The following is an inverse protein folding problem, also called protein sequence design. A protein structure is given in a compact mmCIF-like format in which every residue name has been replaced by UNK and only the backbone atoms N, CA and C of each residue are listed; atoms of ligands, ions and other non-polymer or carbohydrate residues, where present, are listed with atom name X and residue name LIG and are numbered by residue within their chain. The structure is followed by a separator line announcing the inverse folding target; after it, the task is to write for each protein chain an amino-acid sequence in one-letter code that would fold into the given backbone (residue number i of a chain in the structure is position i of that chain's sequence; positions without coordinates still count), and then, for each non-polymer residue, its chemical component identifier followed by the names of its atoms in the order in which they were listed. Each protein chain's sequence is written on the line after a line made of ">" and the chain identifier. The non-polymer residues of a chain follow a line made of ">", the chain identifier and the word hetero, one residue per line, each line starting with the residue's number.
data_IF_418385747364
#
_entry.id   IF_418385747364
#
_cell.length_a   1.000
_cell.length_b   1.000
_cell.length_c   1.000
_cell.angle_alpha   90.00
_cell.angle_beta   90.00
_cell.angle_gamma   90.00
#
_symmetry.space_group_name_H-M   'P 1'
#
loop_
_entity.id
_entity.type
_entity.pdbx_description
1 polymer ?
#
# COMPACT_ATOMS: atom_id res chain seq x y z
N UNK A 1 -10.66 -12.14 2.15
CA UNK A 1 -10.48 -11.12 2.90
C UNK A 1 -9.04 -11.68 3.73
N UNK A 2 -8.06 -10.99 3.80
CA UNK A 2 -6.67 -10.74 4.59
C UNK A 2 -6.73 -9.56 5.20
N UNK A 3 -6.74 -9.44 6.71
CA UNK A 3 -6.34 -8.35 7.54
C UNK A 3 -5.29 -8.21 7.83
N UNK A 4 -4.22 -7.39 6.98
CA UNK A 4 -3.59 -6.57 7.51
C UNK A 4 -2.79 -6.36 8.23
N UNK A 5 -3.72 -5.40 9.58
CA UNK A 5 -3.66 -4.95 10.55
C UNK A 5 -5.01 -3.91 10.99
N UNK A 6 -5.27 -3.87 12.24
CA UNK A 6 -6.68 -2.85 12.71
C UNK A 6 -7.01 -1.79 11.95
N UNK A 7 -6.29 -1.37 10.68
CA UNK A 7 -7.00 -0.51 10.17
C UNK A 7 -7.07 -0.51 8.12
N UNK A 8 -6.19 -1.75 7.98
CA UNK A 8 -5.91 -1.89 6.07
C UNK A 8 -6.36 -3.44 6.37
N UNK A 9 -7.09 -3.75 5.04
CA UNK A 9 -7.24 -5.44 4.84
C UNK A 9 -6.92 -5.13 3.43
N UNK A 10 -6.77 -6.60 2.73
CA UNK A 10 -6.64 -6.78 1.19
C UNK A 10 -8.01 -8.14 0.87
N UNK A 11 -8.38 -7.81 0.04
CA UNK A 11 -9.41 -9.37 -0.65
C UNK A 11 -9.04 -9.05 -2.09
N UNK A 12 -9.03 -10.29 -2.53
CA UNK A 12 -9.07 -10.58 -4.16
C UNK A 12 -10.61 -10.93 -4.58
N UNK A 13 -11.64 -11.21 -3.04
CA UNK A 13 -13.01 -11.61 -3.86
C UNK A 13 -13.66 -10.43 -4.25
N UNK A 14 -14.29 -11.02 -5.32
CA UNK A 14 -15.16 -9.53 -6.72
C UNK A 14 -16.53 -9.04 -5.34
N UNK A 15 -16.69 -10.22 -4.66
CA UNK A 15 -17.78 -9.86 -3.64
C UNK A 15 -17.93 -8.18 -3.34
N UNK A 16 -16.62 -7.82 -2.89
CA UNK A 16 -16.59 -6.66 -2.48
C UNK A 16 -16.85 -5.49 -3.31
N UNK A 17 -16.89 -5.78 -4.55
CA UNK A 17 -16.98 -4.88 -6.08
C UNK A 17 -18.69 -4.77 -5.79
N UNK A 18 -18.94 -5.73 -5.87
CA UNK A 18 -20.59 -5.52 -5.37
C UNK A 18 -21.43 -4.64 -4.06
N UNK A 19 -20.74 -5.24 -2.89
CA UNK A 19 -21.16 -4.17 -1.88
C UNK A 19 -20.76 -2.72 -2.36
N UNK A 20 -19.62 -2.92 -2.56
CA UNK A 20 -19.35 -1.21 -2.77
C UNK A 20 -20.40 -0.35 -3.96
N UNK A 21 -20.90 -1.49 -5.15
CA UNK A 21 -21.70 -1.00 -5.43
C UNK A 21 -23.18 -0.90 -5.13
N UNK A 22 -23.43 -1.66 -3.89
CA UNK A 22 -24.21 -1.40 -3.17
C UNK A 22 -24.67 -0.35 -2.40
N UNK A 23 -23.36 0.13 -1.80
CA UNK A 23 -23.22 0.77 -0.73
C UNK A 23 -22.60 0.35 0.40
N UNK A 24 -22.55 -0.79 0.58
CA UNK A 24 -21.97 -1.66 1.42
C UNK A 24 -20.64 -1.81 1.53
N UNK A 25 -19.72 -1.46 0.65
CA UNK A 25 -18.36 -1.33 0.61
C UNK A 25 -17.44 -1.04 1.77
N UNK A 26 -15.93 -0.89 1.76
CA UNK A 26 -15.72 -0.07 2.47
C UNK A 26 -15.52 1.25 2.69
N UNK A 27 -15.33 2.27 3.32
CA UNK A 27 -15.20 3.55 3.57
C UNK A 27 -14.20 4.31 2.36
N UNK A 28 -13.09 3.42 1.99
CA UNK A 28 -12.17 4.09 1.31
C UNK A 28 -11.74 2.81 0.54
N UNK A 29 -11.27 2.09 -0.75
CA UNK A 29 -10.68 1.05 -1.37
C UNK A 29 -9.57 1.52 -2.38
N UNK A 30 -8.61 1.02 -2.67
CA UNK A 30 -7.68 1.02 -3.65
C UNK A 30 -7.59 -0.59 -4.10
N UNK A 31 -7.92 -0.23 -5.56
CA UNK A 31 -8.32 -1.16 -6.38
C UNK A 31 -6.65 -0.95 -7.13
N UNK A 32 -5.71 -2.51 -7.27
CA UNK A 32 -4.82 -3.04 -7.43
C UNK A 32 -5.03 -4.23 -8.54
N UNK A 33 -4.04 -3.87 -9.79
CA UNK A 33 -4.16 -5.37 -10.61
C UNK A 33 -2.62 -5.65 -10.61
N UNK A 34 -2.08 -6.61 -10.62
CA UNK A 34 -0.47 -7.36 -10.15
C UNK A 34 -0.66 -6.79 -8.48
N UNK A 35 0.88 -7.69 -8.03
CA UNK A 35 1.61 -7.40 -7.34
C UNK A 35 3.27 -7.28 -7.70
N UNK A 36 4.09 -6.56 -6.59
CA UNK A 36 5.18 -6.90 -6.38
C UNK A 36 5.74 -7.95 -5.73
N UNK A 37 6.33 -8.78 -6.07
CA UNK A 37 6.86 -9.82 -5.25
C UNK A 37 8.30 -9.90 -5.27
N UNK A 38 9.07 -10.69 -4.40
CA UNK A 38 10.19 -10.54 -4.24
C UNK A 38 10.96 -12.74 -4.31
N UNK A 39 11.87 -12.42 -4.80
CA UNK A 39 12.70 -13.91 -4.32
C UNK A 39 12.82 -14.27 -2.92
N UNK A 40 13.58 -15.26 -2.78
CA UNK A 40 14.13 -15.38 -1.80
C UNK A 40 15.10 -14.40 -0.95
N UNK A 41 15.64 -13.50 -0.16
CA UNK A 41 16.36 -13.03 0.64
C UNK A 41 16.52 -11.64 -0.81
N UNK A 42 15.69 -11.04 -1.56
CA UNK A 42 16.09 -10.31 -2.73
C UNK A 42 15.54 -8.78 -2.28
N UNK A 43 14.61 -9.15 -1.38
CA UNK A 43 14.01 -7.49 -0.60
C UNK A 43 15.39 -7.51 0.16
N UNK A 44 15.55 -8.05 0.79
CA UNK A 44 16.69 -7.61 2.15
C UNK A 44 17.95 -7.35 1.71
N UNK A 45 18.19 -7.94 0.23
CA UNK A 45 19.44 -8.01 -0.55
C UNK A 45 19.55 -6.25 -1.21
N UNK A 46 18.23 -5.65 -1.41
CA UNK A 46 17.80 -4.72 -2.31
C UNK A 46 17.79 -3.17 -1.46
N UNK A 47 17.33 -3.65 0.15
CA UNK A 47 17.44 -3.00 1.51
C UNK A 47 19.43 -2.49 1.57
N UNK A 48 20.13 -3.66 1.53
CA UNK A 48 20.70 -3.45 2.35
C UNK A 48 21.93 -2.94 1.24
N UNK A 49 22.04 -2.83 -0.40
CA UNK A 49 22.73 -1.98 -1.31
C UNK A 49 22.11 -0.86 -1.07
N UNK A 50 20.54 -0.55 -0.79
CA UNK A 50 20.20 1.22 -0.73
C UNK A 50 19.18 1.47 -1.83
N UNK A 51 18.48 0.11 -2.40
CA UNK A 51 17.72 0.18 -3.80
C UNK A 51 16.57 0.59 -3.02
N UNK A 52 16.16 -0.12 -1.90
CA UNK A 52 14.61 0.78 -1.19
C UNK A 52 14.78 1.04 0.52
N UNK A 53 14.28 1.97 0.67
CA UNK A 53 14.00 2.47 1.97
C UNK A 53 12.45 2.73 2.66
N UNK A 54 12.58 1.81 3.77
CA UNK A 54 11.19 1.99 4.52
C UNK A 54 11.16 2.80 5.03
N UNK A 55 9.10 3.10 5.53
CA UNK A 55 8.67 3.67 6.56
C UNK A 55 7.76 2.83 6.70
N UNK A 56 7.60 3.53 8.27
CA UNK A 56 6.14 2.92 8.67
C UNK A 56 4.91 3.27 7.75
N UNK A 57 4.12 2.48 7.65
CA UNK A 57 2.71 2.21 6.70
C UNK A 57 1.53 3.47 7.37
N UNK A 58 1.21 3.83 6.69
CA UNK A 58 0.01 4.94 6.81
C UNK A 58 -0.88 5.18 5.67
N UNK A 59 -2.49 4.86 6.65
CA UNK A 59 -3.44 4.39 6.20
C UNK A 59 -3.61 5.93 5.07
N UNK A 60 -3.41 7.03 5.24
CA UNK A 60 -3.78 8.50 4.83
C UNK A 60 -2.44 7.94 3.43
N UNK A 61 -1.67 7.61 3.59
CA UNK A 61 -0.66 7.82 2.24
C UNK A 61 -1.05 6.65 1.28
N UNK A 62 -1.60 5.33 1.79
CA UNK A 62 -2.51 4.24 0.84
C UNK A 62 -3.43 4.72 0.24
N UNK A 63 -4.38 5.23 0.78
CA UNK A 63 -5.87 5.65 0.48
C UNK A 63 -5.81 7.62 -0.12
N UNK A 64 -5.37 7.75 -0.25
CA UNK A 64 -4.62 9.50 0.08
C UNK A 64 -5.54 9.53 -1.91
N UNK A 65 -5.92 10.68 -2.56
CA UNK A 65 -6.44 10.77 -3.93
C UNK A 65 -4.99 11.68 -4.41
N UNK A 66 -4.27 12.55 -3.65
CA UNK A 66 -2.98 13.13 -3.98
C UNK A 66 -2.22 12.35 -4.54
N UNK A 67 -2.26 11.46 -5.67
CA UNK A 67 -0.87 10.75 -5.98
C UNK A 67 0.35 11.54 -6.34
N UNK A 68 0.40 12.72 -6.52
CA UNK A 68 1.88 13.38 -6.96
C UNK A 68 2.09 13.42 -5.60
N UNK A 69 1.71 14.01 -4.53
CA UNK A 69 2.61 14.72 -3.41
C UNK A 69 2.51 12.95 -2.38
N UNK A 70 2.24 12.18 -2.87
CA UNK A 70 2.89 10.29 -2.03
C UNK A 70 4.22 10.33 -2.05
N UNK A 71 4.61 10.44 -3.09
CA UNK A 71 6.21 9.88 -3.54
C UNK A 71 7.04 10.87 -2.51
N UNK A 72 6.80 12.53 -2.55
CA UNK A 72 7.82 13.25 -1.19
C UNK A 72 7.12 13.06 -0.21
N UNK A 73 6.40 13.11 0.35
CA UNK A 73 5.43 12.64 1.68
C UNK A 73 5.84 11.29 2.19
N UNK A 74 6.18 10.49 1.41
CA UNK A 74 6.77 8.69 1.62
C UNK A 74 8.01 8.89 1.72
N UNK A 75 8.99 9.36 0.50
CA UNK A 75 10.59 9.85 0.79
C UNK A 75 10.87 10.46 2.41
N UNK A 76 9.81 11.51 2.62
CA UNK A 76 10.17 12.66 3.67
C UNK A 76 9.68 11.58 5.09
N UNK A 77 9.25 10.33 5.28
CA UNK A 77 8.92 9.67 5.97
C UNK A 77 9.92 8.65 6.81
N UNK A 78 10.42 8.17 5.69
CA UNK A 78 11.38 7.22 5.59
C UNK A 78 12.97 8.33 6.01
N UNK A 79 12.94 9.55 6.22
CA UNK A 79 13.97 10.41 6.22
C UNK A 79 15.00 10.76 5.17
N UNK A 80 14.34 10.24 3.69
CA UNK A 80 15.03 10.81 2.48
C UNK A 80 14.29 12.89 2.34
N UNK A 81 15.74 13.23 1.76
CA UNK A 81 15.24 14.47 1.77
C UNK A 81 15.83 14.52 0.18
N UNK A 82 14.62 14.53 -0.90
CA UNK A 82 14.85 14.65 -2.16
C UNK A 82 14.77 16.23 -2.50
#
# INVERSE_FOLDING_TARGET
>A
TRVVDGRMAMTTEMSVLKAMAEGHGPRQALFALGYSGWGPGQLEGEIARGDWHSAPADEKLVFDDDVESKWDRASGRAGLKL
#
